data_IF_715401847379
#
_entry.id   IF_715401847379
#
_cell.length_a   1.000
_cell.length_b   1.000
_cell.length_c   1.000
_cell.angle_alpha   90.00
_cell.angle_beta   90.00
_cell.angle_gamma   90.00
#
_symmetry.space_group_name_H-M   'P 1'
#
loop_
_entity.id
_entity.type
_entity.pdbx_description
1 polymer ?
#
# COMPACT_ATOMS: atom_id res chain seq x y z
N UNK A 1 48.09 20.41 44.96
CA UNK A 1 47.76 20.90 45.80
C UNK A 1 46.05 20.47 45.61
N UNK A 2 45.23 20.06 46.60
CA UNK A 2 43.91 19.36 46.04
C UNK A 2 42.61 20.23 46.23
N UNK A 3 41.82 19.96 45.77
CA UNK A 3 39.96 19.82 46.33
C UNK A 3 39.11 19.51 45.08
N UNK A 4 38.49 18.43 44.65
CA UNK A 4 37.09 18.06 45.21
C UNK A 4 36.27 18.76 43.85
N UNK A 5 35.56 18.05 43.21
CA UNK A 5 34.34 17.02 43.45
C UNK A 5 33.00 17.56 43.95
N UNK A 6 32.11 17.69 43.10
CA UNK A 6 30.97 18.05 43.62
C UNK A 6 29.81 16.80 42.41
N UNK A 7 29.59 15.84 43.39
CA UNK A 7 28.28 15.06 42.75
C UNK A 7 27.13 15.39 43.06
N UNK A 8 26.24 15.90 42.23
CA UNK A 8 24.90 16.41 42.72
C UNK A 8 24.40 14.91 42.53
N UNK A 9 24.10 14.19 43.69
CA UNK A 9 23.12 12.72 43.69
C UNK A 9 21.42 13.36 43.92
N UNK A 10 21.15 13.08 42.87
CA UNK A 10 19.13 13.26 42.83
C UNK A 10 18.75 12.38 42.93
N UNK A 11 18.19 11.87 44.50
CA UNK A 11 17.27 10.99 44.59
C UNK A 11 15.90 11.22 43.73
N UNK A 12 15.89 10.56 42.98
CA UNK A 12 14.46 9.95 42.66
C UNK A 12 13.88 9.15 42.83
N UNK A 13 12.94 8.92 43.46
CA UNK A 13 12.27 8.25 44.22
C UNK A 13 10.50 7.41 43.41
N UNK A 14 11.45 6.51 43.18
CA UNK A 14 10.57 5.34 42.75
C UNK A 14 9.45 5.09 43.49
N UNK A 15 8.31 5.73 43.46
CA UNK A 15 6.58 5.01 44.13
C UNK A 15 5.72 4.04 43.10
N UNK A 16 6.17 2.17 43.36
CA UNK A 16 5.32 1.81 42.09
C UNK A 16 3.75 1.70 42.29
N UNK A 17 3.26 2.49 41.95
CA UNK A 17 2.01 2.52 42.18
C UNK A 17 1.33 0.91 41.34
N UNK A 18 1.11 0.00 41.88
CA UNK A 18 0.93 -1.26 41.65
C UNK A 18 -0.98 -1.02 41.41
N UNK A 19 -1.28 -0.99 40.37
CA UNK A 19 -2.68 -1.12 40.34
C UNK A 19 -3.57 -2.63 39.89
N UNK A 20 -4.42 -3.17 40.71
CA UNK A 20 -4.52 -4.19 40.62
C UNK A 20 -6.17 -4.37 39.56
N UNK A 21 -5.24 -5.59 38.42
CA UNK A 21 -6.35 -5.43 37.31
C UNK A 21 -7.16 -6.40 38.21
N UNK A 22 -8.33 -6.27 37.50
CA UNK A 22 -9.69 -6.88 37.93
C UNK A 22 -10.16 -8.04 36.92
N UNK A 23 -9.98 -9.13 36.92
CA UNK A 23 -10.17 -10.46 36.37
C UNK A 23 -11.92 -9.87 36.28
N UNK A 24 -12.24 -9.06 35.28
CA UNK A 24 -13.13 -8.92 34.55
C UNK A 24 -13.88 -10.46 33.49
N UNK A 25 -14.35 -11.36 33.79
CA UNK A 25 -14.88 -12.56 33.63
C UNK A 25 -15.78 -12.29 32.01
N UNK A 26 -14.81 -12.69 30.82
CA UNK A 26 -15.58 -12.93 29.77
C UNK A 26 -15.52 -14.20 29.13
N UNK A 27 -16.51 -15.10 29.73
CA UNK A 27 -17.34 -16.27 29.40
C UNK A 27 -18.78 -15.74 28.46
N UNK A 28 -17.87 -15.62 27.26
CA UNK A 28 -19.06 -15.02 25.90
C UNK A 28 -18.66 -15.74 25.21
N UNK A 29 -19.84 -16.80 24.67
CA UNK A 29 -20.37 -17.86 23.49
C UNK A 29 -19.49 -18.34 22.62
N UNK A 30 -18.56 -19.40 22.65
CA UNK A 30 -18.00 -20.24 21.99
C UNK A 30 -18.83 -20.85 20.82
N UNK A 31 -20.31 -20.58 20.90
CA UNK A 31 -21.21 -21.48 19.95
C UNK A 31 -21.92 -20.93 19.34
N UNK A 32 -21.46 -19.85 18.38
CA UNK A 32 -22.36 -19.31 17.47
C UNK A 32 -21.53 -19.04 16.09
N UNK A 33 -20.84 -19.51 15.63
CA UNK A 33 -20.16 -19.56 14.12
C UNK A 33 -19.18 -20.52 14.08
N UNK A 34 -20.80 -22.02 13.89
CA UNK A 34 -20.29 -23.14 13.30
C UNK A 34 -21.35 -23.99 12.43
N UNK A 35 -22.41 -22.78 11.64
CA UNK A 35 -23.41 -22.64 10.89
C UNK A 35 -23.83 -21.89 9.90
N UNK A 36 -22.29 -21.23 9.33
CA UNK A 36 -22.58 -20.00 8.21
C UNK A 36 -21.42 -20.52 6.70
N UNK A 37 -20.98 -21.52 6.65
CA UNK A 37 -19.81 -21.95 5.68
C UNK A 37 -20.16 -23.13 5.19
N UNK A 38 -21.24 -23.85 5.01
CA UNK A 38 -21.19 -24.89 4.09
C UNK A 38 -22.26 -24.39 3.29
N UNK A 39 -21.91 -23.51 2.84
CA UNK A 39 -23.17 -23.02 0.85
C UNK A 39 -22.27 -22.31 -0.46
N UNK A 40 -20.91 -22.70 0.18
CA UNK A 40 -20.25 -22.26 -1.20
C UNK A 40 -19.42 -22.46 -1.97
N UNK A 41 -19.18 -23.99 -1.64
CA UNK A 41 -18.59 -25.19 -1.98
C UNK A 41 -19.41 -26.17 -3.35
N UNK A 42 -19.81 -25.82 -4.22
CA UNK A 42 -20.06 -26.42 -5.33
C UNK A 42 -19.02 -25.92 -6.45
N UNK A 43 -18.36 -27.21 -6.95
CA UNK A 43 -17.38 -26.71 -8.23
C UNK A 43 -18.46 -26.66 -9.50
N UNK A 44 -17.84 -25.77 -10.10
CA UNK A 44 -17.77 -24.97 -11.57
C UNK A 44 -16.79 -25.80 -12.08
N UNK A 45 -16.74 -27.37 -12.20
CA UNK A 45 -16.47 -28.35 -13.15
C UNK A 45 -17.32 -28.05 -14.55
N UNK A 46 -16.79 -26.88 -15.91
CA UNK A 46 -16.99 -27.51 -16.73
C UNK A 46 -16.54 -26.47 -17.85
N UNK A 47 -15.80 -27.03 -18.92
CA UNK A 47 -15.91 -26.27 -20.64
C UNK A 47 -14.94 -25.21 -20.59
N UNK A 48 -13.62 -25.57 -20.69
CA UNK A 48 -12.60 -24.76 -21.70
C UNK A 48 -12.56 -25.73 -22.72
N UNK A 49 -13.27 -25.36 -24.00
CA UNK A 49 -13.41 -26.49 -24.66
C UNK A 49 -12.22 -25.33 -25.54
N UNK A 50 -11.05 -25.88 -26.61
CA UNK A 50 -10.33 -25.19 -27.14
C UNK A 50 -11.01 -25.00 -28.24
N UNK A 51 -10.93 -23.49 -29.14
CA UNK A 51 -10.78 -23.76 -30.67
C UNK A 51 -10.47 -22.15 -31.15
N UNK A 52 -8.98 -22.96 -31.32
CA UNK A 52 -8.31 -21.48 -32.58
C UNK A 52 -8.93 -21.76 -33.73
N UNK A 53 -9.90 -20.32 -33.81
CA UNK A 53 -10.14 -19.94 -35.28
C UNK A 53 -8.63 -19.22 -36.10
N UNK A 54 -8.37 -18.82 -37.16
CA UNK A 54 -7.73 -18.19 -38.08
C UNK A 54 -8.30 -16.97 -38.44
N UNK A 55 -7.42 -16.13 -38.20
CA UNK A 55 -7.49 -14.24 -39.08
C UNK A 55 -7.34 -14.86 -40.38
N UNK A 56 -8.29 -14.49 -41.54
CA UNK A 56 -8.10 -14.01 -43.01
C UNK A 56 -7.64 -12.39 -42.78
N UNK A 57 -6.75 -12.02 -43.43
CA UNK A 57 -6.52 -10.98 -44.09
C UNK A 57 -7.13 -10.65 -45.25
N UNK A 58 -7.43 -9.00 -45.06
CA UNK A 58 -7.95 -7.70 -46.01
C UNK A 58 -9.27 -7.58 -46.39
N UNK A 59 -9.99 -6.79 -46.44
CA UNK A 59 -10.41 -5.51 -47.74
C UNK A 59 -10.98 -4.41 -47.26
N UNK A 60 -10.75 -3.20 -48.07
CA UNK A 60 -11.13 -2.15 -48.34
C UNK A 60 -12.68 -2.06 -48.84
N UNK A 61 -13.50 -1.18 -49.04
CA UNK A 61 -14.11 -0.92 -49.51
C UNK A 61 -14.66 0.62 -48.85
N UNK A 62 -15.15 1.68 -49.14
CA UNK A 62 -15.95 3.02 -49.29
C UNK A 62 -17.05 2.71 -49.67
N UNK A 63 -18.36 3.08 -49.20
CA UNK A 63 -19.60 3.40 -49.47
C UNK A 63 -20.51 4.46 -48.56
N UNK A 64 -21.02 4.98 -49.66
CA UNK A 64 -21.64 6.25 -49.29
C UNK A 64 -22.65 6.85 -48.77
N UNK A 65 -23.16 8.31 -47.90
CA UNK A 65 -23.86 8.36 -47.38
C UNK A 65 -25.63 8.27 -47.51
N UNK A 66 -25.83 8.40 -46.57
CA UNK A 66 -27.49 8.27 -45.86
C UNK A 66 -27.57 8.63 -44.57
N UNK A 67 -28.59 10.56 -45.19
CA UNK A 67 -28.66 11.32 -44.14
C UNK A 67 -30.03 10.87 -43.44
N UNK A 68 -30.41 9.97 -42.05
CA UNK A 68 -31.25 10.03 -41.40
C UNK A 68 -31.28 10.43 -39.71
N UNK A 69 -32.36 11.55 -40.17
CA UNK A 69 -32.65 12.71 -38.61
C UNK A 69 -33.16 11.40 -37.90
N UNK A 70 -32.42 10.87 -36.62
CA UNK A 70 -32.96 10.31 -35.28
C UNK A 70 -32.70 10.41 -34.04
N UNK A 71 -33.21 10.98 -33.55
CA UNK A 71 -33.54 11.73 -32.30
C UNK A 71 -32.80 10.59 -31.33
N UNK A 72 -31.85 11.34 -30.45
CA UNK A 72 -31.46 10.27 -29.40
C UNK A 72 -30.21 9.64 -29.39
N UNK A 73 -29.05 10.57 -29.68
CA UNK A 73 -27.81 9.79 -29.64
C UNK A 73 -27.14 9.61 -28.30
N UNK A 74 -27.55 8.47 -27.45
CA UNK A 74 -26.82 8.39 -26.28
C UNK A 74 -25.38 7.80 -27.06
N UNK A 75 -24.17 8.40 -26.85
CA UNK A 75 -23.03 8.19 -26.88
C UNK A 75 -22.33 7.32 -25.76
N UNK A 76 -23.06 6.36 -25.82
CA UNK A 76 -22.26 5.31 -24.83
C UNK A 76 -20.98 5.15 -25.14
N UNK A 77 -20.00 6.19 -25.02
CA UNK A 77 -18.74 6.07 -24.78
C UNK A 77 -18.18 4.78 -23.91
N UNK A 78 -18.43 3.62 -24.33
CA UNK A 78 -17.94 2.07 -24.48
C UNK A 78 -16.44 2.17 -24.39
N UNK A 79 -15.91 3.04 -22.92
CA UNK A 79 -14.17 3.24 -23.09
C UNK A 79 -14.14 1.90 -23.53
N UNK A 80 -12.71 1.91 -24.52
CA UNK A 80 -11.90 0.88 -25.01
C UNK A 80 -10.98 0.45 -23.76
N UNK A 81 -10.93 0.53 -22.85
CA UNK A 81 -10.64 -0.51 -21.76
C UNK A 81 -10.62 -2.08 -21.11
N UNK A 82 -12.48 -2.16 -21.66
CA UNK A 82 -12.85 -3.82 -20.97
C UNK A 82 -12.12 -4.82 -21.98
N UNK A 83 -11.26 -4.48 -23.00
CA UNK A 83 -10.64 -5.59 -23.87
C UNK A 83 -9.16 -6.02 -23.54
N UNK A 84 -8.70 -5.69 -22.47
CA UNK A 84 -7.15 -5.69 -21.96
C UNK A 84 -7.02 -6.85 -20.99
N UNK A 85 -8.25 -6.23 -20.08
CA UNK A 85 -7.46 -6.66 -18.35
C UNK A 85 -6.84 -5.72 -17.64
N UNK A 86 -6.72 -4.53 -18.13
CA UNK A 86 -6.02 -3.23 -17.25
C UNK A 86 -7.66 -2.96 -16.49
N UNK A 87 -7.01 -3.60 -14.99
CA UNK A 87 -7.69 -2.73 -14.14
C UNK A 87 -7.49 -1.18 -14.10
N UNK A 88 -8.88 -0.82 -14.39
CA UNK A 88 -8.37 0.77 -14.26
C UNK A 88 -8.27 0.99 -12.58
N UNK A 89 -6.69 1.30 -12.32
CA UNK A 89 -6.27 1.86 -11.01
C UNK A 89 -6.94 3.12 -11.04
N UNK A 90 -7.94 3.73 -10.12
CA UNK A 90 -8.36 4.78 -9.44
C UNK A 90 -7.50 5.64 -8.97
N UNK A 91 -6.68 6.65 -9.37
CA UNK A 91 -5.71 7.30 -8.51
C UNK A 91 -6.49 8.67 -7.72
N UNK A 92 -6.42 8.45 -6.53
CA UNK A 92 -6.72 9.57 -5.82
C UNK A 92 -5.57 9.57 -4.18
N UNK A 93 -5.78 10.74 -3.85
CA UNK A 93 -5.34 11.09 -2.64
C UNK A 93 -6.62 11.16 -1.65
N UNK A 94 -6.40 10.55 -0.38
CA UNK A 94 -7.22 10.47 0.60
C UNK A 94 -7.29 11.38 1.78
N UNK A 95 -8.11 11.66 2.21
CA UNK A 95 -8.05 12.90 3.50
C UNK A 95 -6.84 13.51 3.77
N UNK A 96 -6.16 12.22 4.20
CA UNK A 96 -4.92 12.23 5.17
C UNK A 96 -3.94 12.66 4.06
N UNK A 97 -3.54 12.84 3.25
CA UNK A 97 -2.77 12.81 1.99
C UNK A 97 -1.85 11.54 1.54
N UNK A 98 -2.71 10.54 1.87
CA UNK A 98 -2.06 9.37 0.84
C UNK A 98 -2.63 9.18 -0.50
N UNK A 99 -1.76 8.87 -0.78
CA UNK A 99 -1.84 8.45 -2.74
C UNK A 99 -2.38 6.69 -2.28
N UNK A 100 -2.65 6.31 -2.88
CA UNK A 100 -3.91 4.89 -2.80
C UNK A 100 -2.95 3.97 -3.89
N UNK A 101 -2.17 4.38 -4.71
CA UNK A 101 -1.12 3.68 -5.78
C UNK A 101 -0.42 4.65 -6.26
N UNK A 102 1.07 4.37 -5.27
CA UNK A 102 2.06 4.94 -6.32
C UNK A 102 2.22 4.82 -7.75
N UNK A 103 1.75 4.01 -8.71
CA UNK A 103 2.14 3.78 -9.94
C UNK A 103 1.43 4.89 -10.56
N UNK A 104 0.51 5.66 -10.67
CA UNK A 104 -0.22 6.95 -10.59
C UNK A 104 1.34 8.05 -10.97
N UNK A 105 2.40 7.66 -10.05
CA UNK A 105 3.52 8.70 -10.00
C UNK A 105 4.55 8.65 -11.03
N UNK A 106 4.83 10.16 -12.19
CA UNK A 106 5.81 10.36 -12.30
C UNK A 106 7.25 9.95 -12.46
N UNK A 107 8.17 10.60 -12.95
CA UNK A 107 9.46 10.72 -12.71
C UNK A 107 10.22 9.55 -11.92
N UNK A 108 9.45 8.51 -11.76
CA UNK A 108 9.39 7.19 -10.40
C UNK A 108 11.55 6.89 -10.41
N UNK A 109 12.24 7.27 -9.06
CA UNK A 109 13.38 6.72 -8.99
C UNK A 109 13.33 6.29 -7.36
N UNK A 110 14.62 5.15 -6.90
CA UNK A 110 14.66 4.31 -6.06
C UNK A 110 15.77 5.46 -5.21
N UNK A 111 15.85 5.58 -3.62
CA UNK A 111 16.65 6.07 -3.11
C UNK A 111 17.04 5.70 -2.78
N UNK A 112 16.59 4.33 -1.63
CA UNK A 112 17.29 3.37 -1.08
C UNK A 112 16.93 1.89 -1.66
N UNK A 113 17.78 1.12 -1.52
CA UNK A 113 17.70 0.05 -2.02
C UNK A 113 18.01 -1.21 -1.19
N UNK A 114 17.55 -2.11 -0.36
CA UNK A 114 17.99 -3.00 0.61
C UNK A 114 17.72 -4.40 -0.54
N UNK A 115 18.22 -5.73 0.33
CA UNK A 115 17.80 -7.08 -0.31
C UNK A 115 16.22 -7.47 -0.31
N UNK A 116 15.36 -6.80 0.43
CA UNK A 116 13.96 -6.96 0.72
C UNK A 116 13.21 -5.87 0.27
N UNK A 117 13.53 -4.73 0.41
CA UNK A 117 12.53 -3.23 0.39
C UNK A 117 13.80 -2.24 -0.79
N UNK A 118 12.63 -1.37 -1.62
CA UNK A 118 13.16 -0.20 -1.98
C UNK A 118 12.28 1.39 -1.44
N UNK A 119 12.93 1.90 -1.12
CA UNK A 119 12.56 3.18 -0.82
C UNK A 119 12.05 3.85 -2.42
N UNK A 120 11.38 3.99 -2.75
CA UNK A 120 11.07 5.26 -3.93
C UNK A 120 10.36 6.32 -4.14
N UNK A 121 10.50 7.40 -4.84
CA UNK A 121 9.91 8.63 -4.80
C UNK A 121 9.57 8.55 -6.58
N UNK A 122 8.31 9.66 -6.33
CA UNK A 122 8.21 10.16 -7.68
C UNK A 122 6.90 11.23 -7.45
N UNK A 123 6.03 11.41 -8.96
CA UNK A 123 5.39 13.16 -8.66
C UNK A 123 3.75 12.93 -9.02
N UNK A 124 3.17 12.97 -8.39
CA UNK A 124 2.25 13.33 -8.29
C UNK A 124 1.22 14.28 -8.26
N UNK A 125 0.20 14.99 -9.38
CA UNK A 125 0.08 16.69 -9.31
C UNK A 125 0.84 17.50 -9.15
N UNK A 126 2.38 17.44 -9.25
CA UNK A 126 3.28 18.38 -8.94
C UNK A 126 3.74 18.35 -8.11
N UNK A 127 3.20 17.12 -7.04
CA UNK A 127 3.90 17.02 -5.72
C UNK A 127 4.73 15.77 -5.38
N UNK A 128 5.63 15.91 -5.16
CA UNK A 128 6.54 14.34 -4.86
C UNK A 128 6.32 13.60 -3.49
N UNK A 129 5.66 12.24 -3.47
CA UNK A 129 5.79 11.37 -2.94
C UNK A 129 7.26 9.76 -2.74
N UNK A 130 6.44 9.70 -1.78
CA UNK A 130 7.23 8.39 -1.62
C UNK A 130 6.81 7.54 -0.98
N UNK A 131 7.29 6.01 -0.85
CA UNK A 131 6.20 4.76 -0.62
C UNK A 131 7.77 3.55 -0.92
N UNK A 132 7.22 2.56 -0.04
CA UNK A 132 8.23 0.99 -0.12
C UNK A 132 7.57 0.37 -1.14
N UNK A 133 8.92 -0.15 -1.72
CA UNK A 133 7.92 -1.59 -2.79
C UNK A 133 8.98 -2.88 -1.98
N UNK A 134 8.38 -4.18 -2.29
CA UNK A 134 8.70 -5.31 -1.46
C UNK A 134 9.37 -5.66 -3.11
N UNK A 135 10.58 -6.27 -2.44
CA UNK A 135 11.47 -6.99 -3.80
C UNK A 135 11.78 -8.10 -3.13
N UNK A 136 11.46 -8.64 -1.92
CA UNK A 136 11.67 -10.08 -1.25
C UNK A 136 11.19 -9.82 0.06
N UNK A 137 10.79 -11.38 0.44
CA UNK A 137 9.99 -11.59 1.57
C UNK A 137 8.22 -11.31 1.71
N UNK A 138 7.99 -11.00 2.53
CA UNK A 138 6.12 -10.94 2.43
C UNK A 138 5.82 -9.43 3.32
N UNK A 139 6.54 -8.86 3.54
CA UNK A 139 6.05 -7.27 4.53
C UNK A 139 6.84 -6.12 4.00
N UNK A 140 6.03 -5.24 3.92
CA UNK A 140 6.84 -4.17 3.55
C UNK A 140 6.24 -2.98 4.52
N UNK A 141 6.92 -1.91 5.20
CA UNK A 141 6.06 -0.85 6.23
C UNK A 141 7.31 0.20 5.56
N UNK A 142 6.18 1.03 5.14
CA UNK A 142 6.68 2.32 5.10
C UNK A 142 6.78 3.32 6.02
N UNK A 143 7.46 3.64 6.58
CA UNK A 143 7.25 4.89 8.04
C UNK A 143 7.26 6.58 7.85
N UNK A 144 7.02 7.19 8.39
CA UNK A 144 6.79 8.69 8.04
C UNK A 144 7.24 9.50 9.46
N UNK A 145 8.12 10.10 9.23
CA UNK A 145 8.19 11.22 10.62
C UNK A 145 7.98 12.60 9.95
N UNK A 146 7.11 13.11 10.72
CA UNK A 146 6.34 14.57 10.44
C UNK A 146 6.91 15.52 11.38
N UNK A 147 7.84 15.28 12.77
CA UNK A 147 8.08 16.07 13.70
C UNK A 147 9.86 16.38 13.63
N UNK A 148 10.69 15.23 12.82
CA UNK A 148 11.97 15.43 12.48
C UNK A 148 12.56 14.54 14.03
N UNK A 149 11.95 13.88 15.28
CA UNK A 149 12.56 13.21 15.75
C UNK A 149 12.85 11.75 15.79
N UNK A 150 12.88 11.17 14.65
CA UNK A 150 13.57 10.27 13.65
C UNK A 150 12.39 9.10 14.12
N UNK A 151 11.18 8.85 14.74
CA UNK A 151 10.33 8.28 15.24
C UNK A 151 9.07 7.75 14.34
N UNK A 152 8.47 6.90 14.17
CA UNK A 152 7.67 6.94 13.22
C UNK A 152 6.15 7.49 13.64
N UNK A 153 5.50 8.30 12.91
CA UNK A 153 4.34 9.47 13.35
C UNK A 153 3.25 8.33 12.89
N UNK A 154 3.40 8.21 11.44
CA UNK A 154 2.34 7.39 10.55
C UNK A 154 2.99 6.36 9.87
N UNK A 155 2.07 5.67 9.24
CA UNK A 155 3.15 4.55 7.97
C UNK A 155 1.44 4.23 7.28
N UNK A 156 2.29 3.35 6.13
CA UNK A 156 1.45 2.33 5.42
C UNK A 156 2.54 0.98 5.15
N UNK A 157 1.83 0.04 5.55
CA UNK A 157 2.32 -1.64 5.95
C UNK A 157 1.29 -2.67 4.53
N UNK A 158 2.44 -3.16 4.13
CA UNK A 158 1.87 -4.80 3.62
C UNK A 158 1.78 -5.92 3.80
N UNK A 159 1.31 -7.19 4.99
CA UNK A 159 1.54 -7.84 5.30
C UNK A 159 1.36 -9.03 4.27
N UNK A 160 1.84 -10.10 4.33
CA UNK A 160 1.17 -11.41 3.36
C UNK A 160 1.02 -11.07 1.64
N UNK A 161 2.27 -9.89 1.34
CA UNK A 161 2.42 -9.96 0.40
C UNK A 161 3.31 -10.28 -0.95
N UNK A 162 2.71 -10.26 -1.98
CA UNK A 162 4.04 -11.25 -2.81
C UNK A 162 5.08 -9.48 -2.91
N UNK A 163 6.01 -10.55 -3.54
CA UNK A 163 6.73 -9.21 -4.19
C UNK A 163 6.88 -8.53 -5.07
N UNK A 164 6.96 -7.10 -5.70
CA UNK A 164 6.85 -6.42 -6.50
C UNK A 164 5.43 -5.57 -5.88
N UNK A 165 4.81 -5.99 -4.95
CA UNK A 165 3.69 -4.69 -4.24
C UNK A 165 4.07 -3.46 -3.84
N UNK A 166 3.30 -2.69 -3.35
CA UNK A 166 3.68 -1.22 -2.90
C UNK A 166 2.58 -1.07 -1.88
N UNK A 167 3.02 -0.34 -0.75
CA UNK A 167 2.50 0.55 0.06
C UNK A 167 2.18 1.93 -0.61
N UNK A 168 0.91 2.27 0.14
CA UNK A 168 0.64 3.59 0.18
C UNK A 168 2.06 5.13 -0.38
N UNK A 169 1.65 5.78 -1.24
CA UNK A 169 2.17 7.04 -0.95
C UNK A 169 1.66 8.17 -0.09
N UNK A 170 3.15 8.68 0.43
CA UNK A 170 2.84 9.94 1.63
C UNK A 170 3.66 10.70 0.94
N UNK A 171 2.99 12.09 1.05
CA UNK A 171 3.75 13.41 0.50
C UNK A 171 5.09 13.36 1.19
N UNK A 172 5.89 13.99 0.17
CA UNK A 172 7.47 13.85 0.50
C UNK A 172 8.23 15.46 0.54
N UNK A 173 9.09 15.67 1.09
CA UNK A 173 9.52 17.38 1.03
C UNK A 173 11.11 17.10 1.73
N UNK A 174 11.84 18.19 0.94
CA UNK A 174 13.21 18.12 1.40
C UNK A 174 13.61 19.00 2.78
N UNK A 175 12.21 19.23 3.45
CA UNK A 175 12.69 19.52 5.09
C UNK A 175 12.74 18.20 5.85
N UNK A 176 13.70 18.52 6.74
CA UNK A 176 14.40 18.17 7.93
C UNK A 176 13.42 17.72 8.87
N UNK A 177 12.39 18.21 9.12
CA UNK A 177 11.31 17.79 9.56
C UNK A 177 10.52 16.70 9.35
N UNK A 178 10.31 16.73 8.04
CA UNK A 178 9.40 15.15 7.52
C UNK A 178 10.54 14.46 6.84
N UNK A 179 10.49 13.07 7.64
CA UNK A 179 11.56 11.60 7.09
C UNK A 179 10.73 10.32 6.60
N UNK A 180 11.84 10.04 5.95
CA UNK A 180 10.92 8.57 5.28
C UNK A 180 11.64 7.36 5.69
N UNK A 181 11.09 6.05 5.63
CA UNK A 181 11.89 5.16 5.96
C UNK A 181 11.15 3.67 5.41
N UNK A 182 11.57 2.73 4.79
CA UNK A 182 10.92 1.88 4.38
C UNK A 182 11.95 0.91 5.37
N UNK A 183 11.03 -0.13 5.98
CA UNK A 183 11.09 -1.14 6.29
C UNK A 183 10.76 -2.67 5.98
N UNK A 184 11.34 -3.58 5.61
CA UNK A 184 11.12 -5.44 5.11
C UNK A 184 11.16 -6.60 6.34
N UNK A 185 10.73 -7.47 6.09
CA UNK A 185 10.71 -8.67 6.81
C UNK A 185 10.71 -9.73 5.42
N UNK A 186 11.21 -10.88 5.72
CA UNK A 186 10.99 -12.28 5.04
C UNK A 186 10.10 -12.87 5.13
N UNK A 187 9.51 -13.00 6.52
CA UNK A 187 8.07 -13.15 7.45
C UNK A 187 7.55 -12.37 7.94
N UNK A 188 6.16 -12.15 7.93
CA UNK A 188 5.86 -10.66 8.88
C UNK A 188 6.19 -10.98 10.32
N UNK A 189 5.96 -12.38 10.94
CA UNK A 189 6.77 -12.97 12.04
C UNK A 189 8.35 -12.17 12.62
N UNK A 190 9.03 -12.12 11.67
CA UNK A 190 10.63 -11.94 11.21
C UNK A 190 10.79 -10.03 11.72
N UNK A 191 12.07 -9.82 13.08
CA UNK A 191 12.19 -8.33 13.47
C UNK A 191 12.28 -7.88 11.65
N UNK A 192 11.52 -6.28 11.36
CA UNK A 192 11.77 -5.74 10.62
C UNK A 192 13.52 -5.16 10.41
N UNK A 193 13.93 -5.21 9.21
CA UNK A 193 15.42 -4.19 8.92
C UNK A 193 14.51 -3.19 8.10
N UNK A 194 14.89 -1.66 8.89
CA UNK A 194 14.90 -0.50 8.08
C UNK A 194 15.97 0.38 7.47
N UNK A 195 15.58 0.83 6.41
CA UNK A 195 16.86 1.88 5.60
C UNK A 195 16.55 2.90 6.48
N UNK A 196 17.96 3.76 6.87
CA UNK A 196 18.35 4.95 7.35
C UNK A 196 16.78 5.50 6.65
N UNK A 197 16.81 7.04 7.53
CA UNK A 197 15.89 7.55 6.98
C UNK A 197 16.95 8.82 5.99
N UNK A 198 15.30 9.09 5.39
CA UNK A 198 15.72 10.32 4.32
C UNK A 198 14.71 11.13 3.99
#
# INVERSE_FOLDING_TARGET
>A
MIKRMAIILFALVLIPLSVPVSAADQTLSKMAIHEGLEQISKPMKEKFITTYAAFPASAEKNVETGVQASTDIRVQMTAKADSIGTQAFFCFTDSNGWLNNPDCTTNRSTIYRTKNVELRVGYWNGKQYGWGRLIAGDTVYFQVDLNGDRRVDIGSMCMLCDPGTYTNAYPTSSSSKVAFRVCGANRYSDPLTCTPWW
#
